data_IF_735660032166
#
_entry.id   IF_735660032166
#
_cell.length_a   1.000
_cell.length_b   1.000
_cell.length_c   1.000
_cell.angle_alpha   90.00
_cell.angle_beta   90.00
_cell.angle_gamma   90.00
#
_symmetry.space_group_name_H-M   'P 1'
#
loop_
_entity.id
_entity.type
_entity.pdbx_description
1 polymer ?
#
# COMPACT_ATOMS: atom_id res chain seq x y z
N UNK A 1 52.95 -19.43 -1.52
CA UNK A 1 51.77 -19.89 -1.10
C UNK A 1 50.80 -18.89 -0.11
N UNK A 2 50.07 -18.29 -1.12
CA UNK A 2 49.28 -17.34 -0.40
C UNK A 2 47.58 -17.47 -0.80
N UNK A 3 47.39 -18.38 -1.71
CA UNK A 3 46.44 -18.46 -2.99
C UNK A 3 45.00 -18.95 -2.16
N UNK A 4 45.21 -19.86 -1.12
CA UNK A 4 44.59 -20.76 -0.39
C UNK A 4 43.37 -20.12 0.40
N UNK A 5 43.79 -18.63 0.89
CA UNK A 5 43.30 -17.86 1.96
C UNK A 5 41.98 -16.83 1.57
N UNK A 6 42.52 -16.58 0.18
CA UNK A 6 41.28 -15.57 -0.36
C UNK A 6 40.18 -16.54 -1.23
N UNK A 7 40.55 -18.02 -1.31
CA UNK A 7 39.72 -18.89 -1.68
C UNK A 7 38.87 -19.20 -0.77
N UNK A 8 38.85 -19.17 0.64
CA UNK A 8 38.59 -19.42 1.72
C UNK A 8 37.34 -18.45 2.20
N UNK A 9 38.17 -17.04 1.81
CA UNK A 9 37.12 -15.97 2.63
C UNK A 9 35.99 -15.15 1.93
N UNK A 10 36.06 -16.14 0.01
CA UNK A 10 35.19 -16.06 -0.93
C UNK A 10 34.24 -16.70 -0.94
N UNK A 11 34.75 -18.12 -0.25
CA UNK A 11 33.76 -19.49 -0.14
C UNK A 11 32.55 -18.89 1.28
N UNK A 12 33.15 -18.31 2.35
CA UNK A 12 32.48 -17.66 3.26
C UNK A 12 31.98 -16.58 3.26
N UNK A 13 31.91 -15.65 2.44
CA UNK A 13 30.78 -14.86 1.87
C UNK A 13 29.63 -15.23 1.09
N UNK A 14 30.29 -16.22 0.08
CA UNK A 14 29.00 -16.60 -0.54
C UNK A 14 27.73 -17.41 -0.13
N UNK A 15 28.36 -18.11 0.93
CA UNK A 15 27.29 -18.83 2.39
C UNK A 15 26.96 -17.87 2.83
N UNK A 16 27.04 -16.64 3.16
CA UNK A 16 26.30 -15.78 4.44
C UNK A 16 25.04 -15.30 3.46
N UNK A 17 25.20 -14.83 2.24
CA UNK A 17 23.99 -14.20 1.44
C UNK A 17 23.36 -15.23 0.93
N UNK A 18 23.29 -16.62 0.84
CA UNK A 18 22.26 -17.22 0.86
C UNK A 18 20.82 -17.59 1.66
N UNK A 19 21.17 -17.33 2.70
CA UNK A 19 20.13 -17.34 4.31
C UNK A 19 19.11 -15.94 4.80
N UNK A 20 19.23 -15.10 4.27
CA UNK A 20 18.10 -14.14 4.64
C UNK A 20 16.54 -13.97 3.51
N UNK A 21 16.26 -14.79 3.13
CA UNK A 21 15.34 -14.67 2.41
C UNK A 21 14.01 -15.07 3.31
N UNK A 22 13.76 -14.36 4.47
CA UNK A 22 12.23 -14.94 5.46
C UNK A 22 11.04 -14.88 4.24
N UNK A 23 10.53 -15.53 3.81
CA UNK A 23 9.38 -15.57 2.77
C UNK A 23 8.12 -15.16 4.38
N UNK A 24 7.47 -13.87 3.47
CA UNK A 24 6.85 -13.74 4.16
C UNK A 24 5.53 -14.38 4.27
N UNK A 25 5.29 -15.11 5.42
CA UNK A 25 4.52 -15.78 5.49
C UNK A 25 3.05 -15.68 5.04
N UNK A 26 2.41 -16.67 4.54
CA UNK A 26 1.14 -16.74 3.53
C UNK A 26 0.67 -16.67 4.89
N UNK A 27 -0.28 -15.32 5.63
CA UNK A 27 -1.47 -15.03 6.37
C UNK A 27 -2.30 -15.93 6.04
N UNK A 28 -2.38 -16.99 7.38
CA UNK A 28 -4.10 -17.45 6.86
C UNK A 28 -5.02 -16.48 7.65
N UNK A 29 -6.02 -16.37 7.19
CA UNK A 29 -7.11 -15.49 7.14
C UNK A 29 -7.01 -15.77 8.80
N UNK A 30 -6.84 -14.00 9.09
CA UNK A 30 -6.63 -14.03 10.30
C UNK A 30 -7.85 -14.00 11.33
N UNK A 31 -8.09 -15.01 12.59
CA UNK A 31 -9.13 -15.01 12.73
C UNK A 31 -9.78 -14.23 13.17
N UNK A 32 -11.14 -13.55 12.47
CA UNK A 32 -11.72 -12.57 12.68
C UNK A 32 -12.88 -12.18 11.53
N UNK A 33 -13.55 -11.16 11.63
CA UNK A 33 -14.89 -11.04 10.55
C UNK A 33 -14.12 -10.19 10.02
N UNK A 34 -14.12 -10.11 8.73
CA UNK A 34 -13.73 -9.40 7.07
C UNK A 34 -14.48 -7.65 7.88
N UNK A 35 -13.46 -6.73 7.22
CA UNK A 35 -13.72 -5.44 7.58
C UNK A 35 -15.29 -5.15 6.84
N UNK A 36 -16.31 -4.10 7.62
CA UNK A 36 -17.32 -3.56 6.77
C UNK A 36 -17.04 -3.47 5.28
N UNK A 37 -17.63 -3.43 4.24
CA UNK A 37 -17.89 -2.66 2.82
C UNK A 37 -17.34 -1.23 3.55
N UNK A 38 -16.35 -0.45 2.92
CA UNK A 38 -16.01 1.05 2.75
C UNK A 38 -15.48 1.77 3.95
N UNK A 39 -14.89 0.29 5.35
CA UNK A 39 -14.43 0.47 6.59
C UNK A 39 -12.77 0.84 6.11
N UNK A 40 -12.45 2.17 7.30
CA UNK A 40 -10.74 2.16 6.98
C UNK A 40 -9.73 1.40 7.78
N UNK A 41 -8.98 0.90 6.89
CA UNK A 41 -7.82 0.66 7.28
C UNK A 41 -6.94 1.11 7.42
N UNK A 42 -5.49 1.09 8.63
CA UNK A 42 -5.99 0.53 9.66
C UNK A 42 -6.92 0.92 10.45
N UNK A 43 -7.87 0.47 11.74
CA UNK A 43 -8.65 0.69 12.52
C UNK A 43 -8.57 2.11 13.31
N UNK A 44 -8.86 2.90 12.84
CA UNK A 44 -8.28 4.27 13.75
C UNK A 44 -8.18 4.03 15.31
N UNK A 45 -7.49 4.52 16.25
CA UNK A 45 -8.13 4.88 17.11
C UNK A 45 -9.48 5.37 18.27
N UNK A 46 -9.85 6.37 17.49
CA UNK A 46 -11.30 6.52 17.58
C UNK A 46 -12.01 7.08 16.39
N UNK A 47 -13.12 6.69 16.19
CA UNK A 47 -13.91 7.15 14.73
C UNK A 47 -15.27 7.47 15.62
N UNK A 48 -15.66 8.44 14.86
CA UNK A 48 -17.29 8.93 15.35
C UNK A 48 -17.95 9.06 13.75
N UNK A 49 -19.37 8.26 13.33
CA UNK A 49 -19.62 7.68 12.35
C UNK A 49 -20.92 8.66 12.23
N UNK A 50 -21.35 9.77 11.71
CA UNK A 50 -22.94 10.68 11.33
C UNK A 50 -23.84 9.64 10.28
N UNK A 51 -24.90 9.59 10.07
CA UNK A 51 -25.80 9.42 9.12
C UNK A 51 -26.12 10.06 8.29
N UNK A 52 -25.35 11.02 8.43
CA UNK A 52 -25.13 12.50 7.37
C UNK A 52 -24.80 11.89 5.71
N UNK A 53 -25.56 12.40 5.25
CA UNK A 53 -24.90 12.29 3.71
C UNK A 53 -24.39 13.68 3.02
N UNK A 54 -23.22 13.43 2.68
CA UNK A 54 -22.29 15.04 2.64
C UNK A 54 -22.24 14.81 0.73
N UNK A 55 -22.41 15.63 0.08
CA UNK A 55 -22.25 15.43 -1.68
C UNK A 55 -20.97 16.76 -1.99
N UNK A 56 -20.16 16.04 -2.35
CA UNK A 56 -18.72 16.90 -2.90
C UNK A 56 -19.13 17.41 -4.62
N UNK A 57 -18.66 18.11 -4.77
CA UNK A 57 -18.46 18.35 -6.49
C UNK A 57 -17.00 18.47 -6.67
N UNK A 58 -16.21 17.79 -7.38
CA UNK A 58 -15.10 17.11 -7.71
C UNK A 58 -14.87 18.80 -7.83
N UNK A 59 -14.73 19.29 -9.07
CA UNK A 59 -14.16 20.90 -9.51
C UNK A 59 -14.00 21.49 -8.08
N UNK A 60 -14.45 21.90 -7.04
CA UNK A 60 -14.78 22.61 -6.18
C UNK A 60 -14.11 22.34 -4.91
N UNK A 61 -13.83 20.98 -4.36
CA UNK A 61 -13.19 20.03 -3.30
C UNK A 61 -11.37 20.34 -3.58
N UNK A 62 -10.86 21.06 -2.26
CA UNK A 62 -9.57 21.47 -2.60
C UNK A 62 -8.96 21.14 -1.26
N UNK A 63 -8.06 20.26 -1.02
CA UNK A 63 -7.58 20.16 0.73
C UNK A 63 -6.47 21.49 0.57
N UNK A 64 -6.71 22.16 1.97
CA UNK A 64 -5.53 23.23 1.54
C UNK A 64 -5.45 23.25 3.63
N UNK A 65 -3.97 23.24 3.89
CA UNK A 65 -3.74 23.47 5.24
C UNK A 65 -3.17 24.54 6.14
N UNK A 66 -3.70 25.40 6.95
CA UNK A 66 -2.98 26.30 7.76
C UNK A 66 -1.82 26.66 8.07
N UNK A 67 -1.04 25.22 7.64
CA UNK A 67 0.51 25.19 8.02
C UNK A 67 1.37 26.40 7.01
N UNK A 68 2.02 26.81 7.57
CA UNK A 68 3.15 27.43 6.79
C UNK A 68 4.13 27.14 6.30
N UNK A 69 4.56 26.81 4.82
CA UNK A 69 5.92 25.66 4.37
C UNK A 69 6.07 24.23 4.99
N UNK A 70 5.48 23.59 4.58
CA UNK A 70 5.29 22.34 4.75
C UNK A 70 5.23 21.51 3.57
N UNK A 71 6.81 21.28 3.34
CA UNK A 71 6.82 20.03 1.60
C UNK A 71 6.38 18.86 2.42
N UNK A 72 6.70 18.40 3.06
CA UNK A 72 5.68 16.82 3.56
C UNK A 72 4.35 17.21 3.20
N UNK A 73 3.53 18.14 3.91
CA UNK A 73 2.14 18.30 3.75
C UNK A 73 1.73 18.69 2.21
N UNK A 74 2.67 19.17 1.58
CA UNK A 74 2.51 20.04 -0.14
C UNK A 74 2.35 18.78 -0.65
N UNK A 75 3.52 17.90 -0.38
CA UNK A 75 3.71 16.33 -1.40
C UNK A 75 2.35 15.46 -0.75
N UNK A 76 2.02 15.34 0.31
CA UNK A 76 1.04 14.38 0.31
C UNK A 76 -0.52 15.06 -0.23
N UNK A 77 -0.69 16.31 -0.19
CA UNK A 77 -2.05 16.55 -0.58
C UNK A 77 -1.74 16.69 -2.26
N UNK A 78 -0.48 16.98 -3.18
CA UNK A 78 -0.69 16.52 -4.39
C UNK A 78 -0.54 15.00 -4.63
N UNK A 79 0.15 14.22 -3.96
CA UNK A 79 -0.31 12.60 -4.12
C UNK A 79 -1.85 11.81 -4.12
N UNK A 80 -2.34 13.14 -2.96
CA UNK A 80 -3.86 12.31 -2.98
C UNK A 80 -4.84 12.98 -3.72
N UNK A 81 -5.08 14.01 -3.95
CA UNK A 81 -5.90 14.48 -4.81
C UNK A 81 -6.19 13.98 -6.31
N UNK A 82 -5.57 13.46 -6.81
CA UNK A 82 -6.02 12.17 -7.94
C UNK A 82 -6.30 11.00 -7.55
N UNK A 83 -6.20 10.82 -6.74
CA UNK A 83 -6.92 9.71 -5.15
C UNK A 83 -8.90 9.92 -5.21
N UNK A 84 -8.72 10.97 -4.80
CA UNK A 84 -10.32 11.50 -4.55
C UNK A 84 -11.38 11.70 -5.90
N UNK A 85 -10.15 12.25 -7.01
CA UNK A 85 -10.74 12.41 -8.24
C UNK A 85 -9.86 11.75 -9.28
N UNK A 86 -10.08 10.13 -9.49
CA UNK A 86 -9.45 10.00 -10.63
C UNK A 86 -9.94 10.36 -11.69
N UNK A 87 -9.00 10.66 -13.07
CA UNK A 87 -9.14 11.21 -14.26
C UNK A 87 -10.45 10.64 -14.90
N UNK A 88 -10.97 10.96 -15.58
CA UNK A 88 -11.92 9.57 -16.41
C UNK A 88 -11.42 9.20 -17.53
N UNK A 89 -10.20 8.86 -17.46
CA UNK A 89 -9.18 7.74 -17.86
C UNK A 89 -9.27 6.51 -17.33
N UNK A 90 -9.26 6.58 -15.83
CA UNK A 90 -9.06 5.11 -14.94
C UNK A 90 -10.09 4.30 -14.64
N UNK A 91 -11.60 5.46 -15.48
CA UNK A 91 -12.93 4.57 -14.65
C UNK A 91 -13.42 3.72 -16.35
N UNK A 92 -12.42 3.55 -17.01
CA UNK A 92 -12.56 2.68 -18.37
C UNK A 92 -11.93 1.23 -18.15
N UNK A 93 -11.27 1.33 -16.84
CA UNK A 93 -10.49 -0.02 -16.55
C UNK A 93 -11.97 -1.32 -16.54
N UNK A 94 -12.05 -2.42 -17.54
CA UNK A 94 -13.22 -3.43 -17.17
C UNK A 94 -12.85 -3.74 -16.14
N UNK A 95 -13.74 -4.44 -14.93
CA UNK A 95 -13.82 -5.01 -13.32
C UNK A 95 -12.82 -6.28 -13.57
N UNK A 96 -12.37 -6.51 -14.78
CA UNK A 96 -11.59 -7.67 -15.17
C UNK A 96 -9.70 -8.00 -14.80
N UNK A 97 -9.51 -7.31 -13.76
CA UNK A 97 -8.72 -7.19 -12.56
C UNK A 97 -8.86 -8.13 -11.68
N UNK A 98 -9.94 -8.47 -10.91
CA UNK A 98 -10.47 -8.64 -9.94
C UNK A 98 -10.58 -10.59 -9.98
N UNK A 99 -11.07 -11.12 -11.43
CA UNK A 99 -10.99 -12.47 -11.76
C UNK A 99 -9.72 -13.02 -12.18
N UNK A 100 -8.54 -12.30 -12.60
CA UNK A 100 -7.50 -13.12 -12.78
C UNK A 100 -6.71 -13.52 -11.87
N UNK A 101 -7.10 -13.24 -10.17
CA UNK A 101 -6.59 -13.87 -9.11
C UNK A 101 -7.04 -15.02 -9.05
N UNK A 102 -8.27 -15.44 -8.93
CA UNK A 102 -9.10 -16.52 -8.88
C UNK A 102 -9.08 -17.65 -9.61
N UNK A 103 -8.20 -17.04 -11.37
CA UNK A 103 -8.18 -18.42 -12.30
C UNK A 103 -6.75 -18.54 -11.76
N UNK A 104 -5.68 -18.32 -11.24
CA UNK A 104 -4.50 -18.35 -10.03
C UNK A 104 -4.62 -19.80 -9.56
N UNK A 105 -5.85 -19.84 -9.04
CA UNK A 105 -6.04 -20.64 -7.80
C UNK A 105 -7.07 -21.48 -8.12
N UNK A 106 -7.27 -22.50 -9.08
CA UNK A 106 -7.93 -23.38 -9.99
C UNK A 106 -6.82 -23.98 -10.73
#
# INVERSE_FOLDING_TARGET
>A
MYTGQRLLLISFSFTIALAAIEFLAVRLPLRGKPSPPNAVWPHPQQITISNDVLYIRPHDLKIDSNIRSCDIIAKAIQRYEPIFFPPKLAMNLPPSSANNILQSLT
#
